data_IF_406594824674
#
_entry.id   IF_406594824674
#
_cell.length_a   1.000
_cell.length_b   1.000
_cell.length_c   1.000
_cell.angle_alpha   90.00
_cell.angle_beta   90.00
_cell.angle_gamma   90.00
#
_symmetry.space_group_name_H-M   'P 1'
#
loop_
_entity.id
_entity.type
_entity.pdbx_description
1 polymer ?
#
# COMPACT_ATOMS: atom_id res chain seq x y z
N UNK A 1 26.46 -19.69 13.35
CA UNK A 1 25.44 -18.99 13.91
C UNK A 1 25.77 -17.85 14.53
N UNK A 2 25.75 -16.90 13.56
CA UNK A 2 26.40 -15.59 13.95
C UNK A 2 25.73 -14.97 15.51
N UNK A 3 26.51 -14.30 16.28
CA UNK A 3 26.05 -14.46 17.19
C UNK A 3 25.51 -12.67 17.33
N UNK A 4 24.21 -12.19 17.96
CA UNK A 4 23.82 -10.82 17.79
C UNK A 4 25.00 -10.11 18.50
N UNK A 5 24.58 -8.84 18.64
CA UNK A 5 25.67 -7.82 19.82
C UNK A 5 26.07 -8.09 20.85
N UNK A 6 27.33 -8.17 21.35
CA UNK A 6 27.87 -8.37 22.45
C UNK A 6 27.00 -9.42 23.15
N UNK A 7 27.13 -10.62 22.28
CA UNK A 7 26.47 -12.13 23.00
C UNK A 7 25.22 -11.87 23.50
N UNK A 8 24.23 -11.25 23.03
CA UNK A 8 23.24 -11.48 22.71
C UNK A 8 22.33 -12.42 22.15
N UNK A 9 21.55 -13.25 22.56
CA UNK A 9 20.75 -14.04 22.13
C UNK A 9 20.17 -14.17 20.78
N UNK A 10 20.83 -14.45 19.45
CA UNK A 10 20.24 -13.88 17.71
C UNK A 10 19.41 -15.07 17.21
N UNK A 11 18.84 -14.94 16.21
CA UNK A 11 18.46 -16.03 15.31
C UNK A 11 18.52 -15.78 14.25
N UNK A 12 19.13 -16.58 13.11
CA UNK A 12 19.62 -16.08 11.62
C UNK A 12 18.32 -16.28 10.97
N UNK A 13 18.12 -15.25 10.30
CA UNK A 13 16.64 -15.71 9.65
C UNK A 13 16.92 -15.42 7.55
N UNK A 14 16.42 -16.24 6.93
CA UNK A 14 16.37 -15.63 5.25
C UNK A 14 15.16 -15.57 4.81
N UNK A 15 15.13 -13.89 4.45
CA UNK A 15 14.22 -13.58 4.20
C UNK A 15 14.21 -12.82 2.40
N UNK A 16 13.42 -13.07 1.43
CA UNK A 16 13.72 -13.12 0.13
C UNK A 16 15.70 -13.49 -0.14
N UNK A 17 16.63 -12.61 -0.71
CA UNK A 17 18.23 -13.00 -0.59
C UNK A 17 19.15 -12.86 0.56
N UNK A 18 17.75 -12.36 1.47
CA UNK A 18 18.86 -11.79 2.79
C UNK A 18 18.64 -12.46 3.38
N UNK A 19 19.86 -12.85 4.14
CA UNK A 19 20.14 -13.32 6.07
C UNK A 19 20.32 -12.28 6.82
N UNK A 20 19.53 -11.98 7.82
CA UNK A 20 19.33 -11.38 8.94
C UNK A 20 19.58 -11.92 10.02
N UNK A 21 20.25 -11.56 11.31
CA UNK A 21 20.76 -11.68 12.37
C UNK A 21 19.30 -10.92 13.31
N UNK A 22 18.61 -12.11 14.08
CA UNK A 22 17.27 -11.06 14.84
C UNK A 22 17.55 -11.31 16.10
N UNK A 23 16.86 -10.75 17.43
CA UNK A 23 16.36 -11.37 18.05
C UNK A 23 15.59 -12.49 18.29
N UNK A 24 15.93 -12.82 19.01
CA UNK A 24 14.66 -14.54 19.26
C UNK A 24 13.28 -13.78 19.00
N UNK A 25 12.91 -14.66 18.04
CA UNK A 25 11.51 -13.70 18.12
C UNK A 25 10.44 -14.41 19.37
N UNK A 26 9.74 -13.94 20.21
CA UNK A 26 8.43 -13.88 21.02
C UNK A 26 7.96 -14.99 20.43
N UNK A 27 7.10 -15.85 21.35
CA UNK A 27 6.45 -16.98 20.83
C UNK A 27 4.82 -16.14 19.83
N UNK A 28 4.61 -16.72 18.77
CA UNK A 28 4.15 -16.04 17.75
C UNK A 28 2.86 -16.27 18.21
N UNK A 29 2.01 -15.08 18.88
CA UNK A 29 0.30 -15.10 18.50
C UNK A 29 -0.43 -14.84 17.68
N UNK A 30 -1.27 -14.81 17.08
CA UNK A 30 -2.00 -14.40 15.02
C UNK A 30 -2.66 -13.14 16.28
N UNK A 31 -2.20 -11.97 15.31
CA UNK A 31 -3.03 -10.49 15.83
C UNK A 31 -1.39 -9.79 15.28
N UNK A 32 -2.25 -8.29 15.63
CA UNK A 32 -0.88 -6.99 15.10
C UNK A 32 -0.09 -7.74 16.25
N UNK A 33 1.13 -7.44 15.78
CA UNK A 33 2.53 -7.57 16.61
C UNK A 33 2.40 -6.85 18.05
N UNK A 34 2.66 -7.14 19.17
CA UNK A 34 2.50 -6.35 20.63
C UNK A 34 4.36 -5.94 20.39
N UNK A 35 4.30 -4.89 20.46
CA UNK A 35 5.99 -4.19 20.88
C UNK A 35 6.46 -5.29 21.92
N UNK A 36 7.07 -6.47 21.64
CA UNK A 36 7.59 -7.21 22.60
C UNK A 36 8.80 -7.28 22.59
N UNK A 37 10.08 -6.20 23.20
CA UNK A 37 11.11 -6.36 22.83
C UNK A 37 11.61 -5.39 21.77
N UNK A 38 13.24 -4.68 22.17
CA UNK A 38 14.46 -4.30 21.21
C UNK A 38 14.93 -4.86 19.71
N UNK A 39 14.66 -4.20 18.66
CA UNK A 39 14.90 -4.45 17.38
C UNK A 39 13.60 -6.15 17.25
N UNK A 40 12.35 -5.78 17.33
CA UNK A 40 11.36 -6.57 16.48
C UNK A 40 11.42 -6.53 15.32
N UNK A 41 11.06 -7.87 14.93
CA UNK A 41 11.11 -8.42 13.50
C UNK A 41 9.70 -8.49 13.36
N UNK A 42 8.46 -8.33 12.65
CA UNK A 42 7.13 -8.93 12.00
C UNK A 42 7.77 -9.43 11.09
N UNK A 43 7.28 -11.12 11.23
CA UNK A 43 7.36 -12.05 10.08
C UNK A 43 6.05 -11.60 9.09
N UNK A 44 4.91 -11.20 9.49
CA UNK A 44 3.98 -11.19 8.35
C UNK A 44 4.40 -9.87 7.56
N UNK A 45 5.25 -8.93 7.69
CA UNK A 45 5.60 -8.07 7.14
C UNK A 45 6.84 -8.00 5.66
N UNK A 46 6.93 -9.57 5.69
CA UNK A 46 7.72 -9.75 4.83
C UNK A 46 7.24 -9.80 3.57
N UNK A 47 6.41 -9.68 3.22
CA UNK A 47 5.44 -9.30 2.09
C UNK A 47 5.82 -8.07 1.45
N UNK A 48 5.32 -6.99 2.98
CA UNK A 48 5.47 -5.66 2.62
C UNK A 48 7.43 -5.02 2.00
N UNK A 49 7.61 -6.09 2.81
CA UNK A 49 9.17 -5.62 1.81
C UNK A 49 9.91 -6.32 0.83
N UNK A 50 9.28 -6.92 0.55
CA UNK A 50 9.38 -7.60 -1.29
C UNK A 50 8.81 -6.55 -1.59
N UNK A 51 7.79 -6.43 -2.03
CA UNK A 51 7.09 -4.72 -2.80
C UNK A 51 7.90 -3.44 -2.58
N UNK A 52 8.84 -3.21 -1.17
CA UNK A 52 9.64 -2.17 -1.19
C UNK A 52 10.58 -2.41 -1.95
N UNK A 53 11.22 -3.92 -1.94
CA UNK A 53 12.31 -4.18 -2.99
C UNK A 53 12.06 -3.50 -4.61
N UNK A 54 10.98 -4.34 -4.97
CA UNK A 54 10.44 -4.36 -6.17
C UNK A 54 10.18 -2.77 -6.65
N UNK A 55 9.33 -1.60 -5.76
CA UNK A 55 9.43 -0.93 -5.80
C UNK A 55 10.45 0.50 -6.12
N UNK A 56 11.22 0.39 -5.01
CA UNK A 56 12.65 0.74 -4.79
C UNK A 56 13.94 0.38 -6.70
N UNK A 57 13.52 -0.92 -7.16
CA UNK A 57 14.18 -1.51 -8.20
C UNK A 57 13.68 -0.45 -9.54
N UNK A 58 12.19 -0.57 -9.45
CA UNK A 58 11.58 -0.42 -10.47
C UNK A 58 11.94 1.49 -10.21
N UNK A 59 12.11 2.56 -9.28
CA UNK A 59 12.05 3.56 -9.20
C UNK A 59 13.56 3.71 -10.00
N UNK A 60 14.34 2.70 -9.85
CA UNK A 60 15.71 3.06 -9.60
C UNK A 60 15.63 3.02 -11.64
N UNK A 61 15.76 1.75 -12.19
CA UNK A 61 15.52 1.56 -13.18
C UNK A 61 14.56 2.20 -14.65
N UNK A 62 13.53 2.93 -14.00
CA UNK A 62 12.63 4.01 -14.78
C UNK A 62 12.65 5.39 -14.49
N UNK A 63 13.82 5.67 -13.67
CA UNK A 63 13.82 7.21 -13.60
C UNK A 63 12.97 7.98 -12.67
N UNK A 64 12.45 7.53 -11.47
CA UNK A 64 11.50 8.27 -11.42
C UNK A 64 11.91 9.58 -10.37
N UNK A 65 12.86 9.34 -9.86
CA UNK A 65 13.41 10.39 -8.90
C UNK A 65 14.38 11.62 -9.19
N UNK A 66 15.35 10.79 -9.98
CA UNK A 66 16.31 11.53 -11.13
C UNK A 66 17.14 11.17 -11.66
N UNK A 67 17.76 11.70 -12.54
CA UNK A 67 18.07 10.59 -13.76
C UNK A 67 19.19 9.38 -13.55
N UNK A 68 19.42 8.64 -14.21
CA UNK A 68 20.29 7.57 -13.67
C UNK A 68 22.00 8.47 -13.84
N UNK A 69 23.07 7.87 -12.79
CA UNK A 69 24.17 8.11 -12.11
C UNK A 69 23.72 9.34 -10.89
N UNK A 70 22.65 9.77 -10.99
CA UNK A 70 22.55 10.65 -9.60
C UNK A 70 22.14 9.65 -8.31
N UNK A 71 22.71 10.06 -6.92
CA UNK A 71 22.66 9.28 -6.07
C UNK A 71 21.40 9.41 -5.31
N UNK A 72 20.81 8.65 -4.40
CA UNK A 72 19.14 8.62 -4.10
C UNK A 72 19.35 8.70 -2.46
N UNK A 73 19.38 9.73 -2.14
CA UNK A 73 19.55 9.58 -0.83
C UNK A 73 18.00 8.85 -0.11
N UNK A 74 18.29 8.15 1.30
CA UNK A 74 16.70 7.06 1.70
C UNK A 74 17.10 7.26 2.66
N UNK A 75 15.88 7.51 3.32
CA UNK A 75 16.04 7.30 5.11
C UNK A 75 14.86 6.49 5.47
N UNK A 76 15.50 5.06 6.46
CA UNK A 76 14.53 4.68 6.87
C UNK A 76 14.27 4.80 8.04
N UNK A 77 13.17 5.51 8.57
CA UNK A 77 13.10 6.32 9.61
C UNK A 77 12.62 5.87 10.91
N UNK A 78 12.19 4.54 10.85
CA UNK A 78 11.87 3.50 11.87
C UNK A 78 12.33 2.02 12.12
N UNK A 79 13.84 1.48 11.63
CA UNK A 79 14.59 0.59 10.91
C UNK A 79 14.70 -0.51 11.68
N UNK A 80 14.49 -0.74 13.08
CA UNK A 80 14.41 -1.56 13.74
C UNK A 80 15.55 -2.28 13.52
N UNK A 81 15.22 -3.23 12.98
CA UNK A 81 16.63 -4.34 13.00
C UNK A 81 17.61 -4.16 11.84
N UNK A 82 16.59 -3.08 10.60
CA UNK A 82 17.77 -3.13 9.77
C UNK A 82 17.47 -3.65 8.37
N UNK A 83 16.54 -4.52 8.51
CA UNK A 83 16.25 -5.59 7.76
C UNK A 83 15.71 -4.97 6.11
N UNK A 84 15.02 -3.78 6.27
CA UNK A 84 14.68 -3.35 4.84
C UNK A 84 15.63 -3.01 4.29
N UNK A 85 16.71 -2.00 4.76
CA UNK A 85 17.79 -1.29 3.57
C UNK A 85 18.73 -2.89 3.58
N UNK A 86 18.57 -3.71 4.32
CA UNK A 86 19.70 -5.27 3.96
C UNK A 86 18.92 -5.44 2.48
N UNK A 87 17.51 -5.80 2.85
CA UNK A 87 16.76 -6.32 1.57
C UNK A 87 17.09 -5.59 0.15
N UNK A 88 17.04 -4.24 0.24
CA UNK A 88 17.55 -3.70 -0.54
C UNK A 88 18.56 -3.58 -0.91
N UNK A 89 19.67 -3.63 -0.40
CA UNK A 89 21.13 -3.57 -0.85
C UNK A 89 21.59 -5.39 -0.87
N UNK A 90 20.99 -6.15 -0.98
CA UNK A 90 21.17 -7.25 -1.62
C UNK A 90 20.05 -8.32 -2.42
N UNK A 91 18.74 -7.08 -2.86
CA UNK A 91 18.09 -7.92 -3.72
C UNK A 91 17.39 -6.53 -4.77
N UNK A 92 18.22 -5.43 -4.99
CA UNK A 92 17.92 -4.52 -5.46
C UNK A 92 19.02 -4.75 -7.00
N UNK A 93 18.91 -4.58 -8.05
CA UNK A 93 19.64 -4.79 -8.88
C UNK A 93 21.55 -3.80 -8.92
N UNK A 94 22.32 -5.11 -8.74
CA UNK A 94 23.75 -4.43 -8.82
C UNK A 94 23.99 -3.63 -8.61
N UNK A 95 23.79 -2.99 -10.41
CA UNK A 95 24.38 -1.98 -11.21
C UNK A 95 23.68 -0.75 -10.68
N UNK A 96 22.91 -0.59 -9.55
CA UNK A 96 21.94 0.43 -8.99
C UNK A 96 22.59 0.88 -7.92
N UNK A 97 23.26 -0.11 -6.95
CA UNK A 97 23.81 -0.26 -5.28
C UNK A 97 24.63 0.97 -5.08
N UNK A 98 25.70 1.47 -6.28
CA UNK A 98 26.28 2.65 -6.04
C UNK A 98 25.52 4.04 -5.78
N UNK A 99 24.28 4.30 -6.45
CA UNK A 99 23.65 5.36 -6.45
C UNK A 99 22.42 5.67 -5.07
N UNK A 100 22.57 4.39 -4.18
CA UNK A 100 22.14 3.77 -2.75
C UNK A 100 22.84 4.82 -1.71
N UNK A 101 22.31 6.36 -1.18
CA UNK A 101 22.57 6.62 0.07
C UNK A 101 21.49 6.58 0.74
N UNK A 102 21.82 5.48 2.00
CA UNK A 102 20.67 5.22 3.11
C UNK A 102 21.50 6.03 4.21
N UNK A 103 20.18 6.11 5.03
CA UNK A 103 20.50 6.71 6.48
C UNK A 103 19.71 5.82 7.15
N UNK A 104 19.93 5.23 7.50
CA UNK A 104 18.76 3.71 8.89
C UNK A 104 18.95 4.31 10.09
N UNK A 105 18.00 4.39 11.06
CA UNK A 105 17.40 5.09 11.89
C UNK A 105 16.47 4.42 13.03
N UNK A 106 16.85 4.51 13.98
CA UNK A 106 15.85 4.08 15.47
C UNK A 106 15.89 4.88 16.54
N UNK A 107 14.93 4.99 17.46
CA UNK A 107 15.00 5.67 18.61
C UNK A 107 15.42 4.99 19.54
N UNK A 108 15.35 3.25 19.07
CA UNK A 108 15.80 2.52 20.19
C UNK A 108 17.03 2.24 19.68
N UNK A 109 18.00 2.53 20.96
CA UNK A 109 19.21 2.27 20.28
C UNK A 109 19.79 0.61 20.79
N UNK A 110 18.72 0.04 21.56
CA UNK A 110 19.26 -1.41 21.26
C UNK A 110 18.78 -2.10 19.54
N UNK A 111 17.71 -2.09 18.99
CA UNK A 111 17.42 -1.91 17.60
C UNK A 111 18.78 -1.53 16.90
N UNK A 112 19.05 -0.11 17.00
CA UNK A 112 20.56 -0.18 16.04
C UNK A 112 21.92 -0.76 16.25
N UNK A 113 21.72 -1.32 17.37
CA UNK A 113 22.60 -2.35 17.33
C UNK A 113 22.58 -3.57 16.59
N UNK A 114 21.55 -3.95 16.51
CA UNK A 114 21.16 -5.26 15.92
C UNK A 114 21.34 -4.73 14.54
N UNK A 115 20.65 -3.38 13.52
CA UNK A 115 20.84 -2.53 12.67
C UNK A 115 22.27 -2.58 12.08
N UNK A 116 23.65 -2.26 12.85
CA UNK A 116 24.93 -2.34 12.56
C UNK A 116 25.08 -3.51 12.82
N UNK A 117 25.00 -4.56 13.59
CA UNK A 117 25.33 -6.03 12.77
C UNK A 117 24.79 -6.56 11.75
N UNK A 118 23.62 -6.07 11.45
CA UNK A 118 22.95 -6.18 9.82
C UNK A 118 23.46 -5.45 8.73
N UNK A 119 24.36 -4.66 9.10
CA UNK A 119 24.74 -3.82 8.06
C UNK A 119 26.33 -3.50 7.60
N UNK A 120 26.75 -3.92 8.72
CA UNK A 120 28.03 -3.75 8.55
C UNK A 120 29.17 -4.64 7.68
N UNK A 121 28.99 -5.57 6.74
CA UNK A 121 29.88 -6.81 6.25
C UNK A 121 29.45 -5.45 4.46
N UNK A 122 28.97 -4.31 4.11
CA UNK A 122 28.97 -4.03 2.74
C UNK A 122 30.10 -3.19 2.27
N UNK A 123 30.74 -2.96 1.38
CA UNK A 123 31.50 -2.37 0.76
C UNK A 123 31.36 -1.01 0.76
N UNK A 124 32.14 0.07 1.70
CA UNK A 124 32.84 1.00 1.46
C UNK A 124 32.36 1.94 0.28
N UNK A 125 32.24 1.31 -0.45
CA UNK A 125 31.37 2.21 -1.83
C UNK A 125 30.24 2.50 -1.94
N UNK A 126 29.22 1.51 -0.50
CA UNK A 126 27.80 2.05 -0.29
C UNK A 126 27.99 2.87 1.02
N UNK A 127 27.03 4.12 0.44
CA UNK A 127 26.68 5.12 1.90
C UNK A 127 25.85 4.72 2.68
N UNK A 128 26.39 4.03 3.94
CA UNK A 128 24.91 3.27 5.00
C UNK A 128 25.77 4.05 6.31
N UNK A 129 24.49 5.14 6.42
CA UNK A 129 24.74 5.71 7.89
C UNK A 129 23.65 5.21 8.49
N UNK A 130 24.08 4.79 10.04
CA UNK A 130 23.10 4.77 11.35
C UNK A 130 23.45 5.86 12.18
N UNK A 131 21.74 6.38 12.37
CA UNK A 131 21.71 7.32 13.35
C UNK A 131 20.60 6.56 14.85
N UNK A 132 20.66 7.00 16.02
CA UNK A 132 19.66 6.43 16.78
C UNK A 132 19.00 7.82 17.38
N UNK A 133 18.02 7.93 17.03
CA UNK A 133 17.31 9.15 17.54
C UNK A 133 16.05 9.58 16.85
N UNK A 134 15.24 10.57 17.36
CA UNK A 134 13.62 11.06 16.77
C UNK A 134 14.14 11.33 15.39
N UNK A 135 12.97 10.42 14.87
CA UNK A 135 13.13 10.38 13.03
C UNK A 135 12.16 12.12 12.38
N UNK A 136 11.83 12.44 13.51
CA UNK A 136 10.93 13.41 13.39
C UNK A 136 12.07 14.85 12.94
N UNK A 137 12.85 14.68 14.06
CA UNK A 137 14.19 15.43 13.79
C UNK A 137 15.04 15.18 12.97
N UNK A 138 15.82 14.00 12.81
CA UNK A 138 16.16 13.42 11.54
C UNK A 138 15.93 13.93 10.18
N UNK A 139 14.47 13.80 10.13
CA UNK A 139 14.08 14.41 8.50
C UNK A 139 14.31 15.38 8.51
N UNK A 140 13.97 16.32 9.13
CA UNK A 140 14.19 17.95 9.07
C UNK A 140 15.75 18.14 8.57
N UNK A 141 16.56 17.52 8.68
CA UNK A 141 18.06 17.85 8.82
C UNK A 141 18.40 17.93 7.00
N UNK A 142 17.79 17.55 6.90
CA UNK A 142 17.73 16.88 5.11
C UNK A 142 16.54 17.39 4.09
N UNK A 143 17.25 17.09 2.95
CA UNK A 143 16.23 16.58 1.88
C UNK A 143 16.55 15.35 0.89
N UNK A 144 14.72 14.39 1.56
CA UNK A 144 15.18 13.26 1.05
C UNK A 144 14.45 12.63 -0.12
N UNK A 145 15.09 11.75 -1.23
CA UNK A 145 14.17 11.05 -2.60
C UNK A 145 13.21 10.36 -1.79
N UNK A 146 13.61 9.74 -0.79
CA UNK A 146 12.92 7.91 -0.63
C UNK A 146 13.05 8.33 1.33
N UNK A 147 11.21 8.21 1.23
CA UNK A 147 11.13 8.39 3.36
C UNK A 147 10.36 6.88 3.07
N UNK A 148 11.02 6.57 3.83
CA UNK A 148 10.03 4.71 4.91
C UNK A 148 9.68 4.98 6.21
N UNK A 149 8.55 5.09 6.71
CA UNK A 149 7.91 5.44 7.26
C UNK A 149 7.04 4.13 7.93
N UNK A 150 7.63 3.56 8.83
CA UNK A 150 6.86 1.87 9.33
C UNK A 150 6.80 1.60 10.90
N UNK A 151 5.74 2.71 11.20
CA UNK A 151 5.42 2.69 12.92
C UNK A 151 4.73 1.57 13.52
N UNK A 152 4.94 1.29 14.26
CA UNK A 152 3.25 0.58 15.40
C UNK A 152 2.34 1.37 15.57
N UNK A 153 1.33 1.57 14.90
CA UNK A 153 0.20 1.95 15.02
C UNK A 153 0.27 3.35 13.67
N UNK A 154 -0.29 4.05 13.86
CA UNK A 154 -0.43 5.35 13.09
C UNK A 154 0.91 6.12 12.91
N UNK A 155 0.69 6.30 11.09
CA UNK A 155 1.84 6.79 10.93
C UNK A 155 1.94 8.61 11.07
N UNK A 156 0.70 9.01 11.37
CA UNK A 156 0.37 10.49 11.36
C UNK A 156 1.55 11.53 12.72
N UNK A 157 1.65 11.01 13.34
CA UNK A 157 3.30 11.79 14.43
C UNK A 157 4.27 12.23 12.95
N UNK A 158 5.15 11.29 11.96
CA UNK A 158 5.77 11.87 11.19
C UNK A 158 5.30 12.19 10.21
N UNK A 159 4.18 12.07 9.24
CA UNK A 159 3.55 12.47 8.57
C UNK A 159 4.12 14.05 7.77
N UNK A 160 4.01 15.25 8.89
CA UNK A 160 4.37 16.49 8.62
C UNK A 160 5.64 16.39 8.13
N UNK A 161 6.93 15.95 9.29
CA UNK A 161 7.90 16.11 8.81
C UNK A 161 8.36 15.44 7.79
N UNK A 162 7.77 14.11 7.34
CA UNK A 162 8.35 13.49 6.34
C UNK A 162 7.72 14.57 5.41
N UNK A 163 6.79 14.86 5.06
CA UNK A 163 6.52 15.88 3.84
C UNK A 163 7.36 17.06 4.00
N UNK A 164 7.56 17.60 5.15
CA UNK A 164 8.10 18.95 4.60
C UNK A 164 9.79 18.56 4.15
N UNK A 165 10.73 17.52 4.87
CA UNK A 165 12.18 17.27 4.23
C UNK A 165 12.13 16.44 2.75
N UNK A 166 10.82 16.43 2.60
CA UNK A 166 10.76 15.45 1.01
C UNK A 166 11.29 16.94 0.08
N UNK A 167 12.83 15.88 -1.07
CA UNK A 167 13.30 16.67 -2.11
C UNK A 167 12.04 17.57 -2.51
N UNK A 168 12.67 17.75 -4.09
CA UNK A 168 11.22 18.75 -4.79
C UNK A 168 10.77 17.38 -5.34
N UNK A 169 11.10 16.31 -5.81
CA UNK A 169 10.23 14.96 -6.56
C UNK A 169 10.71 13.99 -5.02
N UNK A 170 9.90 13.48 -4.75
CA UNK A 170 10.40 12.14 -3.59
C UNK A 170 9.52 11.22 -3.64
N UNK A 171 10.06 9.83 -2.82
CA UNK A 171 8.86 8.88 -2.72
C UNK A 171 8.58 8.86 -1.47
N UNK A 172 7.37 8.91 -0.48
CA UNK A 172 7.27 8.54 0.62
C UNK A 172 6.27 7.48 0.71
N UNK A 173 7.20 6.09 2.02
CA UNK A 173 6.43 5.07 1.72
C UNK A 173 5.84 4.97 3.02
N UNK A 174 4.33 4.67 3.52
CA UNK A 174 4.21 5.28 4.63
C UNK A 174 2.93 3.52 4.93
N UNK A 175 3.59 3.23 6.16
CA UNK A 175 2.65 2.23 6.76
C UNK A 175 1.98 2.62 7.82
N UNK A 176 0.68 2.11 8.30
CA UNK A 176 0.11 2.13 9.15
C UNK A 176 -0.83 1.15 9.71
N UNK A 177 -0.33 1.07 10.79
CA UNK A 177 -0.92 -0.34 11.17
C UNK A 177 -2.48 -0.35 12.32
N UNK A 178 -2.84 0.73 12.48
CA UNK A 178 -4.20 1.05 13.56
C UNK A 178 -5.02 0.87 12.42
N UNK A 179 -5.43 -0.08 12.00
CA UNK A 179 -6.28 -0.73 10.58
C UNK A 179 -7.65 -0.22 11.32
N UNK A 180 -8.20 -0.65 12.58
CA UNK A 180 -8.88 -0.39 13.49
C UNK A 180 -9.53 0.97 13.29
N UNK A 181 -8.68 2.11 13.25
CA UNK A 181 -8.94 3.23 13.00
C UNK A 181 -9.64 3.21 11.72
N UNK A 182 -8.53 3.09 10.52
CA UNK A 182 -8.65 3.69 9.42
C UNK A 182 -9.96 2.52 8.38
N UNK A 183 -10.14 1.89 9.14
CA UNK A 183 -11.17 0.61 8.52
C UNK A 183 -12.71 0.92 9.42
N UNK A 184 -12.96 1.59 10.54
CA UNK A 184 -14.17 2.29 11.39
C UNK A 184 -14.35 1.36 12.33
N UNK A 185 -13.54 0.48 12.93
CA UNK A 185 -13.65 -0.67 14.11
C UNK A 185 -13.70 0.57 15.44
N UNK A 186 -12.97 1.79 15.03
CA UNK A 186 -12.36 2.55 15.85
C UNK A 186 -12.87 4.00 15.61
N UNK A 187 -14.18 4.32 15.50
CA UNK A 187 -14.52 5.93 15.01
C UNK A 187 -13.97 7.07 15.32
N UNK A 188 -13.32 6.78 16.71
CA UNK A 188 -13.17 8.25 17.46
C UNK A 188 -11.39 8.37 17.38
N UNK A 189 -10.90 7.27 17.13
CA UNK A 189 -9.65 7.30 16.72
C UNK A 189 -9.21 7.89 15.00
N UNK A 190 -10.19 7.09 14.33
CA UNK A 190 -10.18 7.80 12.58
C UNK A 190 -10.31 9.39 12.31
N UNK A 191 -11.34 9.70 13.29
CA UNK A 191 -11.83 10.99 13.70
C UNK A 191 -10.42 11.53 14.44
N UNK A 192 -9.37 11.33 15.34
CA UNK A 192 -8.67 12.23 15.78
C UNK A 192 -7.09 12.02 15.01
N UNK A 193 -7.25 11.00 14.52
CA UNK A 193 -5.78 11.08 13.48
C UNK A 193 -5.78 10.95 12.47
N UNK A 194 -6.88 10.74 11.48
CA UNK A 194 -7.22 11.09 10.52
C UNK A 194 -8.06 12.42 9.90
N UNK A 195 -8.36 12.94 10.54
CA UNK A 195 -10.03 13.78 10.65
C UNK A 195 -10.94 12.91 9.52
N UNK A 196 -11.08 12.14 9.62
CA UNK A 196 -12.06 11.52 8.90
C UNK A 196 -13.00 10.28 9.51
N UNK A 197 -14.08 10.20 8.59
CA UNK A 197 -15.11 8.83 9.47
C UNK A 197 -14.89 7.40 8.18
N UNK A 198 -15.13 6.56 8.68
CA UNK A 198 -15.12 4.95 8.06
C UNK A 198 -16.73 3.99 8.50
N UNK A 199 -16.88 3.82 7.64
CA UNK A 199 -18.29 2.86 7.33
C UNK A 199 -17.73 1.21 7.30
N UNK A 200 -18.07 0.18 8.43
CA UNK A 200 -17.65 -0.63 8.57
C UNK A 200 -18.63 -1.51 7.51
N UNK A 201 -17.75 -1.69 6.64
CA UNK A 201 -18.97 -2.82 5.12
C UNK A 201 -17.80 -3.45 4.59
N UNK A 202 -17.77 -4.19 3.32
CA UNK A 202 -16.95 -4.57 2.18
C UNK A 202 -16.52 -3.94 1.87
N UNK A 203 -16.38 -2.67 1.71
CA UNK A 203 -15.18 -1.73 1.09
C UNK A 203 -14.64 -1.29 2.40
N UNK A 204 -14.62 -1.63 3.80
CA UNK A 204 -13.82 -1.09 4.69
C UNK A 204 -12.33 -0.79 4.21
N UNK A 205 -11.68 -1.99 3.82
CA UNK A 205 -10.41 -1.74 3.45
C UNK A 205 -9.89 -0.70 2.44
N UNK A 206 -10.84 -0.68 1.11
CA UNK A 206 -10.66 0.20 0.43
C UNK A 206 -10.82 1.61 0.63
N UNK A 207 -11.92 1.48 1.35
CA UNK A 207 -12.00 3.19 2.11
C UNK A 207 -10.79 3.83 3.34
N UNK A 208 -10.13 2.88 3.87
CA UNK A 208 -9.77 2.84 4.90
C UNK A 208 -7.61 3.64 4.06
N UNK A 209 -7.47 2.58 2.59
CA UNK A 209 -6.60 3.18 1.85
C UNK A 209 -6.72 4.26 1.58
N UNK A 210 -7.99 4.45 1.02
CA UNK A 210 -8.62 6.32 0.68
C UNK A 210 -8.26 7.14 1.97
N UNK A 211 -8.53 6.92 2.90
CA UNK A 211 -8.56 7.74 4.82
C UNK A 211 -7.50 8.13 4.59
N UNK A 212 -6.50 7.00 4.12
CA UNK A 212 -4.65 7.23 4.36
C UNK A 212 -4.37 8.29 3.28
N UNK A 213 -4.97 7.86 2.30
CA UNK A 213 -4.39 8.65 1.06
C UNK A 213 -5.02 10.24 0.93
N UNK A 214 -5.76 10.76 1.54
CA UNK A 214 -6.73 11.58 1.55
C UNK A 214 -5.91 12.51 3.14
N UNK A 215 -5.31 11.98 4.18
CA UNK A 215 -4.62 12.54 5.16
C UNK A 215 -3.14 12.56 4.71
N UNK A 216 -2.78 11.97 3.93
CA UNK A 216 -1.19 11.88 3.02
C UNK A 216 -1.41 13.48 2.15
N UNK A 217 -2.45 13.95 1.51
CA UNK A 217 -2.58 14.85 0.26
C UNK A 217 -3.28 15.82 1.23
N UNK A 218 -3.87 15.72 2.09
CA UNK A 218 -4.58 17.24 2.99
C UNK A 218 -2.46 17.62 3.76
N UNK A 219 -1.88 16.92 4.09
CA UNK A 219 -0.78 16.84 4.68
C UNK A 219 0.24 17.59 4.10
N UNK A 220 0.25 16.92 2.74
CA UNK A 220 0.97 17.74 0.99
C UNK A 220 0.76 18.82 1.22
N UNK A 221 -0.94 19.15 0.51
CA UNK A 221 -1.21 20.81 0.31
C UNK A 221 -0.56 21.60 0.82
N UNK A 222 -0.34 21.26 2.75
CA UNK A 222 -0.38 22.33 3.41
C UNK A 222 1.28 22.94 3.07
N UNK A 223 2.25 22.49 2.42
CA UNK A 223 3.51 22.51 2.14
C UNK A 223 3.48 22.70 0.67
N UNK A 224 2.95 23.45 0.36
CA UNK A 224 2.78 23.10 -1.67
C UNK A 224 3.20 21.94 -2.14
N UNK A 225 2.51 21.26 -1.63
CA UNK A 225 2.76 19.77 -2.33
C UNK A 225 2.08 19.16 -2.67
N UNK A 226 2.01 18.11 -3.66
CA UNK A 226 0.65 17.19 -3.92
C UNK A 226 1.37 15.53 -4.09
N UNK A 227 0.63 14.79 -3.99
CA UNK A 227 0.26 13.19 -4.11
C UNK A 227 0.38 12.42 -5.36
N UNK A 228 1.20 11.48 -5.93
CA UNK A 228 0.70 10.95 -6.87
C UNK A 228 0.89 9.44 -6.15
N UNK A 229 -0.07 8.57 -6.17
CA UNK A 229 -0.13 7.01 -5.47
C UNK A 229 0.98 6.07 -6.87
N UNK A 230 1.85 5.63 -5.98
CA UNK A 230 2.12 4.65 -6.85
C UNK A 230 1.76 3.27 -6.64
N UNK A 231 1.40 2.60 -5.17
CA UNK A 231 1.38 1.57 -4.68
C UNK A 231 0.74 1.59 -3.55
N UNK A 232 -1.12 1.46 -3.39
CA UNK A 232 -1.54 1.57 -2.39
C UNK A 232 -2.20 -0.15 -1.84
N UNK A 233 -2.11 -0.60 -0.91
CA UNK A 233 -2.28 -1.85 -0.27
C UNK A 233 -2.76 -2.41 0.71
N UNK A 234 -4.20 -3.10 0.78
CA UNK A 234 -4.47 -3.27 2.15
C UNK A 234 -3.63 -4.68 2.56
N UNK A 235 -3.09 -5.34 3.36
CA UNK A 235 -2.00 -6.22 3.46
C UNK A 235 -2.48 -6.88 5.17
N UNK A 236 -3.33 -8.28 5.18
CA UNK A 236 -3.83 -8.80 6.32
C UNK A 236 -3.70 -7.54 7.36
N UNK A 237 -2.63 -7.29 7.65
CA UNK A 237 -3.30 -6.06 9.29
C UNK A 237 -2.51 -4.67 9.20
N UNK A 238 -2.26 -4.41 7.96
CA UNK A 238 -1.63 -2.98 7.45
C UNK A 238 -2.31 -2.50 6.43
N UNK A 239 -1.88 -0.95 6.16
CA UNK A 239 -2.32 -0.54 4.94
C UNK A 239 -0.87 -0.11 4.49
N UNK A 240 0.00 -0.15 3.48
CA UNK A 240 1.00 0.98 3.16
C UNK A 240 0.54 1.35 1.70
N UNK A 241 1.36 2.46 1.62
CA UNK A 241 0.75 3.66 0.88
C UNK A 241 2.36 4.46 0.29
N UNK A 242 2.47 4.08 -0.99
CA UNK A 242 3.83 4.53 -2.07
C UNK A 242 3.30 5.59 -2.35
N UNK A 243 3.85 7.24 -2.41
CA UNK A 243 3.51 7.68 -3.29
C UNK A 243 4.49 8.95 -4.01
N UNK A 244 4.43 9.11 -5.24
CA UNK A 244 5.22 10.50 -5.37
C UNK A 244 4.56 11.39 -4.87
N UNK A 245 5.29 12.35 -3.43
CA UNK A 245 5.73 13.69 -3.49
C UNK A 245 6.57 14.85 -4.58
N UNK A 246 5.49 15.59 -5.18
CA UNK A 246 5.73 16.73 -6.05
C UNK A 246 5.53 18.04 -5.73
N UNK A 247 6.62 19.30 -5.60
CA UNK A 247 5.86 20.71 -5.37
C UNK A 247 5.33 21.07 -6.65
N UNK A 248 3.91 21.32 -5.58
CA UNK A 248 2.97 22.13 -7.08
C UNK A 248 1.86 22.74 -6.22
N UNK A 249 2.16 24.49 -6.14
CA UNK A 249 1.18 25.09 -5.35
C UNK A 249 -0.15 25.20 -6.17
N UNK A 250 0.00 25.10 -7.40
CA UNK A 250 -1.19 25.05 -8.19
C UNK A 250 -1.96 24.16 -8.03
N UNK A 251 -1.44 22.85 -8.47
CA UNK A 251 -2.27 21.59 -7.77
C UNK A 251 -2.61 21.42 -6.23
N UNK A 252 -1.79 21.72 -5.32
CA UNK A 252 -1.93 21.77 -3.50
C UNK A 252 -3.21 22.49 -3.93
N UNK A 253 -3.48 24.08 -4.27
CA UNK A 253 -4.20 24.36 -4.21
C UNK A 253 -5.95 23.97 -4.54
N UNK A 254 -5.71 23.27 -5.50
CA UNK A 254 -6.67 22.68 -6.15
C UNK A 254 -6.70 20.73 -5.17
N UNK A 255 -6.32 20.47 -4.14
CA UNK A 255 -6.59 19.73 -3.18
C UNK A 255 -7.86 18.97 -3.43
N UNK A 256 -8.99 19.76 -3.15
CA UNK A 256 -10.45 19.44 -2.98
C UNK A 256 -11.29 18.36 -4.16
N UNK A 257 -10.68 18.89 -5.30
CA UNK A 257 -10.67 18.35 -6.41
C UNK A 257 -10.45 16.35 -6.51
N UNK A 258 -9.43 15.70 -5.42
CA UNK A 258 -8.76 14.56 -5.13
C UNK A 258 -9.46 14.30 -3.77
N UNK A 259 -10.69 14.83 -3.72
CA UNK A 259 -11.11 14.46 -2.19
C UNK A 259 -12.82 14.13 -2.76
N UNK A 260 -13.21 13.46 -1.56
CA UNK A 260 -14.84 13.32 -1.45
C UNK A 260 -15.19 12.79 -0.81
N UNK A 261 -16.43 12.23 -0.61
CA UNK A 261 -17.50 11.36 0.29
C UNK A 261 -18.10 10.14 0.02
N UNK A 262 -17.90 8.97 0.45
CA UNK A 262 -18.46 7.80 -0.10
C UNK A 262 -19.58 7.81 0.71
N UNK A 263 -20.85 7.59 0.34
CA UNK A 263 -22.23 7.30 0.62
C UNK A 263 -22.56 6.22 0.09
N UNK A 264 -22.80 5.10 1.45
CA UNK A 264 -23.90 3.57 1.47
C UNK A 264 -24.97 4.11 1.20
N UNK A 265 -25.36 3.16 0.21
CA UNK A 265 -27.21 3.35 -0.20
C UNK A 265 -27.50 4.59 -0.50
N UNK A 266 -26.63 5.03 -1.41
CA UNK A 266 -27.41 6.44 -1.99
C UNK A 266 -28.65 6.79 -2.33
N UNK A 267 -29.09 8.16 -1.98
CA UNK A 267 -30.79 8.41 -2.22
C UNK A 267 -30.53 9.04 -4.43
N UNK A 268 -31.64 8.57 -4.97
CA UNK A 268 -31.65 9.01 -6.09
C UNK A 268 -30.79 10.81 -6.64
N UNK A 269 -30.85 11.22 -5.70
CA UNK A 269 -29.95 12.70 -5.71
C UNK A 269 -28.53 12.63 -5.68
N UNK A 270 -28.38 12.14 -4.73
CA UNK A 270 -26.93 11.69 -4.51
C UNK A 270 -26.02 10.83 -5.63
N UNK A 271 -27.32 10.03 -6.28
CA UNK A 271 -25.90 9.73 -7.37
C UNK A 271 -26.18 10.89 -8.60
N UNK A 272 -27.34 11.17 -8.79
CA UNK A 272 -27.72 12.22 -9.62
C UNK A 272 -26.29 13.22 -9.50
N UNK A 273 -25.97 13.94 -8.61
CA UNK A 273 -24.65 14.41 -7.90
C UNK A 273 -23.87 13.72 -8.26
N UNK A 274 -23.55 13.17 -8.01
CA UNK A 274 -22.12 11.70 -8.30
C UNK A 274 -22.06 11.78 -10.00
N UNK A 275 -22.84 11.43 -10.32
CA UNK A 275 -22.73 11.51 -12.14
C UNK A 275 -22.58 12.50 -12.98
N UNK A 276 -23.45 13.93 -11.97
CA UNK A 276 -22.97 14.98 -13.05
C UNK A 276 -21.28 15.60 -12.28
N UNK A 277 -20.89 15.44 -11.25
CA UNK A 277 -19.23 15.59 -10.61
C UNK A 277 -18.52 14.80 -11.57
N UNK A 278 -19.03 13.68 -12.74
CA UNK A 278 -17.85 12.73 -12.96
C UNK A 278 -17.21 11.63 -11.93
N UNK A 279 -18.00 11.44 -11.30
CA UNK A 279 -17.27 10.54 -9.94
C UNK A 279 -18.17 9.02 -10.05
N UNK A 280 -19.23 8.96 -11.00
CA UNK A 280 -19.75 7.92 -11.23
C UNK A 280 -20.09 7.22 -12.77
N UNK A 281 -20.20 6.74 -12.88
CA UNK A 281 -20.93 6.30 -15.02
C UNK A 281 -21.98 6.70 -14.62
N UNK A 282 -22.29 7.33 -15.43
CA UNK A 282 -24.27 7.29 -16.53
C UNK A 282 -24.79 6.46 -16.34
N UNK A 283 -25.63 6.55 -15.63
CA UNK A 283 -27.13 4.99 -15.70
C UNK A 283 -28.16 5.40 -15.54
N UNK A 284 -29.10 5.86 -16.47
CA UNK A 284 -30.51 6.41 -16.20
C UNK A 284 -31.43 5.03 -16.13
N UNK A 285 -30.83 3.71 -15.65
CA UNK A 285 -32.04 2.90 -15.13
C UNK A 285 -32.52 2.49 -14.17
N UNK A 286 -32.45 3.80 -13.56
CA UNK A 286 -33.04 3.70 -12.43
C UNK A 286 -32.81 2.79 -10.88
N UNK A 287 -31.77 1.85 -11.20
CA UNK A 287 -31.61 1.17 -10.39
C UNK A 287 -30.97 1.15 -8.96
N UNK A 288 -31.58 0.58 -7.78
CA UNK A 288 -30.45 0.92 -6.87
C UNK A 288 -29.30 0.89 -6.92
N UNK A 289 -28.39 1.15 -6.19
CA UNK A 289 -26.58 1.07 -6.11
C UNK A 289 -26.04 0.56 -4.69
N UNK A 290 -25.24 -0.03 -4.50
CA UNK A 290 -24.68 -0.11 -3.10
C UNK A 290 -24.03 1.10 -2.73
N UNK A 291 -23.35 2.06 -3.82
CA UNK A 291 -22.83 3.34 -2.64
C UNK A 291 -22.11 4.36 -4.48
N UNK A 292 -21.79 5.40 -3.62
CA UNK A 292 -21.62 6.47 -4.45
C UNK A 292 -20.10 7.17 -4.12
N UNK A 293 -19.60 7.67 -4.95
CA UNK A 293 -18.59 9.17 -4.47
C UNK A 293 -19.57 10.48 -4.38
N UNK A 294 -19.42 11.45 -3.66
CA UNK A 294 -19.73 12.89 -3.94
C UNK A 294 -18.46 13.58 -3.62
N UNK A 295 -18.41 14.38 -4.56
CA UNK A 295 -17.31 15.84 -4.20
C UNK A 295 -17.02 15.95 -3.01
N UNK A 296 -16.03 16.63 -2.68
CA UNK A 296 -15.55 17.31 -1.32
C UNK A 296 -16.55 18.73 -1.07
N UNK A 297 -16.56 19.33 -2.20
CA UNK A 297 -17.10 20.74 -1.62
C UNK A 297 -18.84 20.59 -1.37
N UNK A 298 -19.57 18.98 -1.82
CA UNK A 298 -20.79 18.41 -1.88
C UNK A 298 -20.71 17.83 -0.82
N UNK A 299 -20.66 18.07 0.33
CA UNK A 299 -20.64 16.82 1.60
C UNK A 299 -21.86 16.44 1.86
N UNK A 300 -22.41 15.32 2.23
CA UNK A 300 -23.43 14.66 2.34
C UNK A 300 -24.02 15.21 3.62
N UNK A 301 -24.95 15.26 4.47
CA UNK A 301 -25.39 15.14 6.21
C UNK A 301 -24.46 13.68 6.26
N UNK A 302 -23.70 14.08 6.96
CA UNK A 302 -22.70 13.34 7.89
C UNK A 302 -23.27 12.48 9.12
N UNK A 303 -23.90 11.43 8.28
CA UNK A 303 -24.50 10.25 9.05
C UNK A 303 -23.47 8.74 9.38
N UNK A 304 -23.68 8.40 11.01
CA UNK A 304 -22.33 7.41 10.99
C UNK A 304 -23.16 6.09 10.29
N UNK A 305 -22.21 5.22 9.93
CA UNK A 305 -23.26 4.00 9.11
C UNK A 305 -23.00 3.99 7.71
N UNK A 306 -23.28 5.86 7.59
CA UNK A 306 -23.68 5.78 5.82
C UNK A 306 -22.71 6.22 5.55
N UNK A 307 -21.63 6.78 5.77
CA UNK A 307 -20.86 8.16 5.25
C UNK A 307 -19.49 7.49 5.41
N UNK A 308 -18.81 7.40 4.08
CA UNK A 308 -16.95 7.65 4.88
C UNK A 308 -16.36 8.85 4.09
N UNK A 309 -15.48 9.26 5.33
CA UNK A 309 -14.58 10.43 4.51
C UNK A 309 -14.17 11.34 5.26
N UNK A 310 -13.40 12.68 4.99
CA UNK A 310 -12.96 12.54 3.45
C UNK A 310 -11.90 11.37 3.02
N UNK A 311 -12.40 10.88 1.99
CA UNK A 311 -11.59 10.01 0.96
C UNK A 311 -10.99 10.74 -0.04
N UNK A 312 -9.30 9.72 -0.38
CA UNK A 312 -9.15 10.57 -1.97
C UNK A 312 -9.87 9.79 -2.98
N UNK A 313 -10.09 10.46 -3.59
CA UNK A 313 -11.13 9.81 -4.98
C UNK A 313 -10.21 9.38 -6.12
N UNK A 314 -9.25 9.57 -6.58
CA UNK A 314 -8.40 9.76 -7.46
C UNK A 314 -7.95 8.01 -7.35
N UNK A 315 -6.92 7.33 -8.34
CA UNK A 315 -6.05 5.79 -8.62
C UNK A 315 -5.78 5.79 -7.32
N UNK A 316 -5.23 4.65 -6.72
CA UNK A 316 -4.67 3.64 -5.49
C UNK A 316 -3.69 3.12 -6.67
N UNK A 317 -3.17 3.54 -7.25
CA UNK A 317 -1.92 3.32 -8.01
C UNK A 317 -1.26 3.63 -9.29
N UNK A 318 -0.53 3.73 -10.01
CA UNK A 318 0.05 3.37 -10.78
C UNK A 318 0.10 3.14 -12.37
N UNK A 319 -0.54 2.72 -12.98
CA UNK A 319 -0.69 1.83 -13.90
C UNK A 319 0.43 0.48 -14.42
N UNK A 320 1.29 1.30 -15.31
CA UNK A 320 2.69 0.80 -15.72
C UNK A 320 3.11 0.42 -14.48
N UNK A 321 3.42 0.76 -13.66
CA UNK A 321 3.92 0.15 -12.44
C UNK A 321 3.59 -0.98 -11.69
N UNK A 322 1.90 -1.03 -11.69
CA UNK A 322 1.53 -1.89 -11.73
C UNK A 322 1.28 -3.70 -12.52
N UNK A 323 1.84 -3.17 -13.83
CA UNK A 323 1.76 -4.20 -15.17
C UNK A 323 3.08 -5.16 -14.68
N UNK A 324 4.47 -4.37 -14.00
CA UNK A 324 5.37 -4.38 -14.19
C UNK A 324 5.72 -5.27 -12.61
N UNK A 325 4.83 -5.17 -11.51
CA UNK A 325 5.03 -5.97 -10.34
C UNK A 325 3.97 -7.43 -10.45
N UNK A 326 4.78 -8.54 -11.39
CA UNK A 326 4.90 -9.37 -11.39
C UNK A 326 5.24 -10.64 -10.45
N UNK A 327 4.59 -11.83 -10.34
CA UNK A 327 5.17 -12.53 -9.55
C UNK A 327 6.37 -12.99 -9.60
N UNK A 328 7.00 -13.45 -11.54
CA UNK A 328 8.44 -13.54 -12.23
C UNK A 328 8.85 -12.07 -11.48
N UNK A 329 8.86 -11.47 -11.51
CA UNK A 329 9.55 -10.16 -11.06
C UNK A 329 10.23 -10.26 -9.56
N UNK A 330 8.95 -10.63 -8.96
CA UNK A 330 9.65 -10.93 -7.56
C UNK A 330 10.35 -11.73 -7.10
N UNK A 331 10.60 -12.99 -8.13
CA UNK A 331 11.04 -13.73 -8.15
C UNK A 331 12.39 -14.05 -8.18
N UNK A 332 12.98 -13.10 -9.25
CA UNK A 332 14.37 -12.67 -9.98
C UNK A 332 14.82 -11.72 -9.08
N UNK A 333 14.14 -10.87 -8.57
CA UNK A 333 14.64 -10.21 -7.61
C UNK A 333 14.81 -10.50 -6.01
N UNK A 334 14.42 -11.61 -5.52
CA UNK A 334 13.92 -11.65 -4.45
C UNK A 334 13.85 -13.49 -4.17
N UNK A 335 13.75 -14.18 -4.66
CA UNK A 335 13.51 -15.75 -4.47
C UNK A 335 15.49 -16.11 -4.21
N UNK A 336 15.40 -16.81 -2.82
CA UNK A 336 16.72 -17.29 -2.51
C UNK A 336 17.51 -18.49 -3.66
N UNK A 337 18.84 -18.63 -3.75
CA UNK A 337 19.60 -19.21 -4.37
C UNK A 337 19.51 -20.54 -3.47
N UNK A 338 20.11 -21.73 -4.18
CA UNK A 338 20.83 -22.65 -3.71
C UNK A 338 21.66 -22.73 -2.59
N UNK A 339 22.56 -21.65 -2.78
CA UNK A 339 23.85 -21.27 -1.34
C UNK A 339 23.31 -20.61 -0.43
N UNK A 340 22.27 -20.10 -0.06
CA UNK A 340 21.39 -19.57 0.94
C UNK A 340 20.56 -20.56 1.50
N UNK A 341 19.89 -21.61 0.56
CA UNK A 341 19.61 -22.76 0.88
C UNK A 341 20.24 -23.90 2.32
N UNK A 342 21.02 -24.08 1.50
CA UNK A 342 22.15 -24.74 1.95
C UNK A 342 22.97 -23.91 3.67
N UNK A 343 22.91 -22.85 3.55
CA UNK A 343 23.14 -21.85 4.57
C UNK A 343 22.66 -21.59 5.64
N UNK A 344 21.07 -22.15 5.26
CA UNK A 344 20.19 -22.14 6.57
C UNK A 344 19.55 -23.80 6.44
N UNK A 345 20.23 -24.59 6.28
CA UNK A 345 19.80 -26.18 6.25
C UNK A 345 18.68 -26.15 5.59
N UNK A 346 18.03 -25.25 4.76
CA UNK A 346 16.16 -25.46 4.29
C UNK A 346 16.09 -27.00 3.58
N UNK A 347 15.19 -27.17 4.19
CA UNK A 347 14.57 -28.66 2.50
C UNK A 347 14.21 -27.77 1.88
N UNK A 348 14.01 -28.48 0.23
CA UNK A 348 12.98 -27.89 -1.24
C UNK A 348 11.85 -27.99 -0.47
N UNK A 349 11.22 -27.71 0.63
CA UNK A 349 9.97 -27.72 1.22
C UNK A 349 9.88 -26.43 1.79
N UNK A 350 10.76 -26.11 2.12
CA UNK A 350 11.33 -24.53 3.36
C UNK A 350 11.07 -23.72 2.11
N UNK A 351 12.13 -23.98 0.72
CA UNK A 351 12.15 -23.11 -0.47
C UNK A 351 10.90 -23.09 -1.00
N UNK A 352 10.12 -24.17 -1.66
CA UNK A 352 8.76 -23.82 -2.00
C UNK A 352 7.96 -22.85 -1.11
N UNK A 353 7.97 -23.14 0.13
CA UNK A 353 7.45 -22.19 0.63
C UNK A 353 7.67 -20.76 0.83
N UNK A 354 8.92 -20.85 0.96
CA UNK A 354 9.32 -18.94 0.67
C UNK A 354 9.18 -18.20 -0.71
N UNK A 355 9.49 -18.91 -1.69
CA UNK A 355 9.08 -18.80 -2.98
C UNK A 355 7.36 -18.22 -3.03
N UNK A 356 6.62 -19.70 -3.00
CA UNK A 356 4.85 -19.35 -2.37
C UNK A 356 4.64 -18.12 -1.75
N UNK A 357 5.57 -17.58 -0.84
CA UNK A 357 5.50 -16.06 -0.63
C UNK A 357 5.46 -14.98 -0.63
N UNK A 358 6.76 -15.25 -1.87
CA UNK A 358 7.01 -14.26 -2.82
C UNK A 358 6.03 -13.53 -3.69
N UNK A 359 5.87 -14.87 -4.44
CA UNK A 359 4.54 -14.64 -5.20
C UNK A 359 3.12 -14.33 -4.82
N UNK A 360 2.90 -15.04 -3.47
CA UNK A 360 1.46 -14.07 -3.18
C UNK A 360 1.51 -12.69 -2.75
N UNK A 361 3.14 -12.09 -1.91
CA UNK A 361 3.39 -10.87 -1.92
C UNK A 361 2.62 -9.99 -2.90
N UNK A 362 2.62 -9.84 -4.49
CA UNK A 362 2.31 -9.19 -5.50
C UNK A 362 1.06 -9.83 -6.37
N UNK A 363 0.50 -11.03 -5.95
CA UNK A 363 -0.57 -11.77 -6.14
C UNK A 363 -1.18 -10.65 -6.88
N UNK A 364 -2.37 -10.83 -8.14
CA UNK A 364 -3.12 -10.07 -9.01
C UNK A 364 -2.58 -8.79 -8.97
N UNK A 365 -1.14 -8.01 -8.64
CA UNK A 365 -1.10 -6.42 -9.04
C UNK A 365 -1.21 -5.98 -9.98
N UNK A 366 -0.25 -6.89 -11.17
CA UNK A 366 -0.50 -6.55 -12.71
C UNK A 366 -1.70 -6.78 -13.52
N UNK A 367 -2.51 -7.80 -13.06
CA UNK A 367 -4.18 -8.25 -13.34
C UNK A 367 -4.81 -7.10 -12.97
N UNK A 368 -4.60 -6.36 -11.76
CA UNK A 368 -5.43 -5.06 -11.49
C UNK A 368 -5.23 -3.94 -12.34
N UNK A 369 -4.11 -4.23 -12.91
CA UNK A 369 -3.19 -2.58 -13.36
C UNK A 369 -4.46 -1.67 -14.17
N UNK A 370 -5.19 -2.37 -15.34
CA UNK A 370 -5.75 -1.89 -16.26
C UNK A 370 -7.12 -1.54 -16.06
N UNK A 371 -7.17 -1.63 -14.58
CA UNK A 371 -8.77 -0.86 -14.04
C UNK A 371 -8.36 -0.21 -12.41
N UNK A 372 -7.21 -0.03 -12.06
CA UNK A 372 -6.73 0.63 -10.88
C UNK A 372 -7.05 2.17 -10.66
N UNK A 373 -7.37 2.97 -11.67
CA UNK A 373 -8.08 4.23 -11.81
C UNK A 373 -9.77 4.14 -11.61
N UNK A 374 -10.44 2.85 -11.91
CA UNK A 374 -11.89 2.85 -12.44
C UNK A 374 -12.54 3.43 -11.05
N UNK A 375 -13.65 4.19 -11.13
CA UNK A 375 -14.28 4.61 -9.64
C UNK A 375 -14.84 3.84 -9.14
N UNK A 376 -15.65 3.16 -9.97
CA UNK A 376 -16.45 1.65 -9.16
C UNK A 376 -15.32 0.56 -8.28
N UNK A 377 -15.69 0.11 -7.08
CA UNK A 377 -14.92 -0.66 -6.91
C UNK A 377 -16.47 -1.51 -6.06
N UNK A 378 -16.17 -3.08 -6.63
CA UNK A 378 -17.59 -3.75 -5.93
C UNK A 378 -17.30 -4.98 -5.53
N UNK A 379 -17.93 -5.01 -4.30
CA UNK A 379 -17.76 -6.15 -3.75
C UNK A 379 -18.63 -7.74 -4.56
N UNK A 380 -18.36 -8.61 -4.95
CA UNK A 380 -19.53 -9.60 -5.87
C UNK A 380 -20.45 -9.95 -4.96
N UNK A 381 -20.33 -10.18 -3.62
CA UNK A 381 -21.28 -10.72 -3.06
C UNK A 381 -22.26 -9.55 -2.35
N UNK A 382 -21.94 -8.48 -3.00
CA UNK A 382 -23.29 -7.52 -2.53
C UNK A 382 -24.30 -7.76 -4.09
N UNK A 383 -23.69 -7.89 -5.11
CA UNK A 383 -24.45 -8.18 -6.42
C UNK A 383 -25.67 -8.92 -6.96
N UNK A 384 -25.97 -9.83 -6.06
CA UNK A 384 -26.98 -10.38 -5.74
C UNK A 384 -27.91 -9.96 -4.79
N UNK A 385 -27.73 -8.94 -4.06
CA UNK A 385 -28.63 -8.23 -2.92
C UNK A 385 -29.62 -7.52 -3.86
N UNK A 386 -29.00 -6.65 -5.20
CA UNK A 386 -29.71 -5.85 -6.27
C UNK A 386 -30.41 -6.89 -7.45
N UNK A 387 -29.95 -7.89 -7.64
CA UNK A 387 -30.69 -8.41 -8.83
C UNK A 387 -30.88 -10.14 -8.40
N UNK A 388 -31.76 -10.64 -9.40
CA UNK A 388 -32.38 -12.15 -8.90
C UNK A 388 -31.13 -12.99 -9.50
N UNK A 389 -29.87 -13.65 -9.13
CA UNK A 389 -29.03 -14.33 -9.16
C UNK A 389 -28.69 -15.33 -8.19
N UNK A 390 -29.01 -16.38 -8.75
CA UNK A 390 -28.35 -17.90 -7.81
C UNK A 390 -27.29 -17.85 -7.38
N UNK A 391 -26.70 -16.87 -7.03
CA UNK A 391 -25.28 -16.68 -6.06
C UNK A 391 -24.68 -15.45 -6.58
N UNK A 392 -23.58 -15.17 -6.02
CA UNK A 392 -22.24 -13.84 -6.48
C UNK A 392 -21.50 -14.45 -7.59
N UNK A 393 -21.35 -13.39 -8.91
CA UNK A 393 -20.62 -13.90 -9.64
C UNK A 393 -19.15 -14.03 -9.30
N UNK A 394 -18.38 -14.59 -10.44
CA UNK A 394 -17.06 -14.81 -10.02
C UNK A 394 -16.38 -13.32 -10.83
N UNK A 395 -15.44 -12.86 -9.67
CA UNK A 395 -15.35 -11.52 -9.96
C UNK A 395 -14.13 -11.78 -11.09
N UNK A 396 -13.56 -13.00 -11.97
CA UNK A 396 -12.45 -13.13 -12.99
C UNK A 396 -13.76 -13.28 -13.70
N UNK A 397 -14.60 -13.79 -14.09
CA UNK A 397 -15.76 -14.19 -14.92
C UNK A 397 -16.05 -12.60 -15.55
N UNK A 398 -17.19 -11.84 -14.33
CA UNK A 398 -17.84 -10.72 -14.33
C UNK A 398 -16.58 -9.80 -14.95
N UNK A 399 -15.47 -9.65 -14.65
CA UNK A 399 -14.25 -8.24 -15.43
C UNK A 399 -13.72 -9.09 -16.34
N UNK A 400 -13.67 -10.12 -16.89
CA UNK A 400 -13.81 -10.31 -18.49
C UNK A 400 -14.93 -10.51 -19.32
N UNK A 401 -16.16 -10.83 -18.28
CA UNK A 401 -17.66 -9.94 -19.33
C UNK A 401 -17.70 -8.71 -19.95
N UNK A 402 -17.41 -7.94 -18.60
CA UNK A 402 -17.15 -6.69 -18.71
C UNK A 402 -16.65 -5.68 -19.84
N UNK A 403 -15.37 -6.88 -20.04
CA UNK A 403 -14.25 -6.03 -21.06
C UNK A 403 -14.56 -6.45 -22.31
N UNK A 404 -15.26 -7.52 -22.27
CA UNK A 404 -16.16 -7.75 -24.00
C UNK A 404 -17.51 -6.79 -24.49
N UNK A 405 -17.79 -6.36 -23.27
CA UNK A 405 -19.05 -5.44 -23.49
C UNK A 405 -18.02 -3.67 -23.70
N UNK A 406 -16.81 -3.85 -23.64
CA UNK A 406 -16.13 -2.71 -24.16
C UNK A 406 -15.81 -1.96 -22.56
N UNK A 407 -16.21 -2.18 -21.45
CA UNK A 407 -15.48 -1.55 -20.19
C UNK A 407 -13.83 -1.72 -19.66
N UNK A 408 -13.66 -1.18 -19.43
CA UNK A 408 -12.79 -1.60 -18.42
C UNK A 408 -12.92 -2.12 -16.95
N UNK A 409 -11.76 -3.51 -16.53
CA UNK A 409 -12.40 -3.94 -15.12
C UNK A 409 -11.63 -4.89 -15.30
N UNK A 410 -11.09 -5.32 -13.75
CA UNK A 410 -10.44 -6.03 -12.81
C UNK A 410 -10.75 -6.69 -11.98
N UNK A 411 -10.04 -7.55 -11.53
CA UNK A 411 -10.11 -8.37 -10.23
C UNK A 411 -9.54 -6.48 -9.36
N UNK A 412 -10.03 -6.54 -8.17
CA UNK A 412 -9.66 -5.63 -6.96
C UNK A 412 -8.89 -6.03 -6.15
N UNK A 413 -8.00 -5.35 -5.77
CA UNK A 413 -7.25 -6.76 -4.74
C UNK A 413 -7.45 -6.18 -3.03
N UNK A 414 -8.09 -7.14 -2.78
CA UNK A 414 -8.89 -6.70 -1.42
C UNK A 414 -8.87 -7.94 -1.04
N UNK A 415 -9.31 -8.15 0.46
CA UNK A 415 -9.10 -9.00 1.32
C UNK A 415 -10.93 -10.14 0.96
N UNK A 416 -12.04 -9.02 0.46
CA UNK A 416 -13.46 -9.44 -0.04
C UNK A 416 -12.85 -10.04 -1.52
N UNK A 417 -13.63 -10.92 -2.11
CA UNK A 417 -14.00 -10.61 -3.50
C UNK A 417 -14.87 -10.03 -4.17
N UNK A 418 -13.78 -8.77 -5.35
CA UNK A 418 -14.63 -7.61 -5.72
C UNK A 418 -13.23 -7.51 -6.90
N UNK A 419 -14.48 -6.35 -7.89
CA UNK A 419 -13.87 -5.66 -8.94
C UNK A 419 -13.82 -4.47 -8.94
N UNK A 420 -12.89 -3.85 -9.70
CA UNK A 420 -13.18 -2.14 -10.42
C UNK A 420 -13.48 -2.64 -11.73
N UNK A 421 -14.34 -1.45 -11.80
CA UNK A 421 -14.49 -0.75 -13.34
C UNK A 421 -14.76 0.42 -13.47
N UNK A 422 -15.26 0.54 -14.63
CA UNK A 422 -16.15 2.09 -15.19
C UNK A 422 -17.17 1.78 -15.40
N UNK A 423 -17.83 0.73 -16.03
CA UNK A 423 -19.09 0.01 -16.49
C UNK A 423 -20.42 0.83 -15.25
N UNK A 424 -21.07 1.28 -15.90
CA UNK A 424 -23.05 1.70 -14.84
C UNK A 424 -23.39 0.31 -14.67
N UNK A 425 -23.78 0.80 -13.49
CA UNK A 425 -24.53 -0.32 -12.99
C UNK A 425 -25.76 -1.31 -13.68
N UNK A 426 -26.41 -0.73 -15.04
CA UNK A 426 -27.15 -1.16 -15.72
C UNK A 426 -26.07 -2.64 -16.44
N UNK A 427 -25.41 -1.95 -17.05
CA UNK A 427 -24.22 -3.14 -17.74
C UNK A 427 -23.63 -4.09 -16.51
N UNK A 428 -23.21 -4.00 -15.44
CA UNK A 428 -22.97 -4.68 -14.74
C UNK A 428 -24.37 -5.63 -14.20
N UNK A 429 -24.99 -5.14 -14.30
CA UNK A 429 -26.74 -6.05 -13.97
C UNK A 429 -26.47 -7.30 -15.19
N UNK A 430 -26.13 -6.48 -16.44
CA UNK A 430 -26.05 -7.65 -17.32
C UNK A 430 -25.01 -8.54 -17.56
N UNK A 431 -23.93 -8.07 -17.28
CA UNK A 431 -23.04 -8.71 -17.21
C UNK A 431 -23.10 -9.97 -16.20
N UNK A 432 -23.53 -9.44 -15.32
CA UNK A 432 -23.46 -10.62 -14.12
C UNK A 432 -24.89 -11.58 -14.47
N UNK A 433 -25.64 -11.28 -15.12
CA UNK A 433 -26.68 -12.09 -15.18
C UNK A 433 -26.28 -12.87 -16.74
N UNK A 434 -25.58 -12.64 -17.64
CA UNK A 434 -24.71 -13.31 -18.81
C UNK A 434 -23.51 -14.29 -17.87
N UNK A 435 -22.75 -13.94 -16.76
CA UNK A 435 -21.85 -14.90 -15.92
C UNK A 435 -22.55 -16.25 -15.83
N UNK A 436 -24.15 -16.20 -15.42
CA UNK A 436 -24.55 -17.46 -15.13
C UNK A 436 -25.78 -17.87 -16.49
N UNK A 437 -25.39 -17.29 -17.65
CA UNK A 437 -26.21 -17.62 -18.47
C UNK A 437 -27.56 -16.69 -18.62
N UNK A 438 -28.34 -16.12 -17.80
CA UNK A 438 -29.44 -15.63 -17.67
C UNK A 438 -29.71 -14.59 -18.97
N UNK A 439 -30.61 -14.78 -19.85
CA UNK A 439 -30.70 -13.46 -20.92
C UNK A 439 -31.47 -12.51 -19.74
N UNK A 440 -31.06 -11.41 -20.11
CA UNK A 440 -31.93 -9.86 -19.20
C UNK A 440 -33.38 -10.47 -20.24
N UNK A 441 -34.14 -9.81 -18.89
CA UNK A 441 -35.24 -8.90 -19.45
C UNK A 441 -35.06 -7.83 -20.26
N UNK A 442 -36.02 -8.24 -21.40
CA UNK A 442 -36.14 -6.77 -22.35
C UNK A 442 -37.08 -5.77 -22.20
#
# INVERSE_FOLDING_TARGET
>A
LQEGPEGWPGTLILEGKTLANIPIPPVTHRGPAAREGSGFLNPAMAGSRTRSVMLLADALENDWLVTAEKPIRIIEALAATGIRSRRWLNEVPQQHLHRLHILCNDIDPISMQWAEANLKEYPAAIDIQLNSGDARSLMLDSGWQWIDIDPFGSPTPFIDSAIQSCSRLAVLDVCATDTAALTGSSPSACRRRYDAMAVVDDLRHDTGMRILLGALARAAARHDRVIDPKLVIFDDHHIRATVLVRRSKEAASDLHSCLGWRIHSPNEMELKASMSAGLHPRDDSGLKQPSCVLPFNSPPELKEGRVSGPIWIGSLGDQELLERMTEERAMELCSPDSKLQKTMNWSDKEMELAERRLRRSVRGLSDSASAIDCPIVLPVDDIPKYFDLPGPPSPSQLARTLRLMGYRAANAVLQVPAIRTDAPWSVISEASMEVFGITPPR
#
